data_IF_354190208407
#
_entry.id   IF_354190208407
#
_cell.length_a   1.000
_cell.length_b   1.000
_cell.length_c   1.000
_cell.angle_alpha   90.00
_cell.angle_beta   90.00
_cell.angle_gamma   90.00
#
_symmetry.space_group_name_H-M   'P 1'
#
loop_
_entity.id
_entity.type
_entity.pdbx_description
1 polymer ?
#
# COMPACT_ATOMS: atom_id res chain seq x y z
N UNK A 1 7.82 23.81 21.21
CA UNK A 1 8.03 22.80 21.49
C UNK A 1 7.76 21.59 21.67
N UNK A 2 6.70 22.07 22.67
CA UNK A 2 5.64 20.90 23.42
C UNK A 2 5.17 20.37 22.70
N UNK A 3 4.31 20.77 21.63
CA UNK A 3 3.43 19.92 20.82
C UNK A 3 4.24 18.98 19.55
N UNK A 4 5.43 19.02 19.13
CA UNK A 4 6.69 18.07 18.49
C UNK A 4 6.88 16.84 19.22
N UNK A 5 7.09 17.24 20.32
CA UNK A 5 7.84 16.38 21.89
C UNK A 5 6.56 15.46 21.54
N UNK A 6 5.25 15.95 21.69
CA UNK A 6 3.96 15.36 21.76
C UNK A 6 3.86 14.24 21.17
N UNK A 7 4.21 14.87 19.64
CA UNK A 7 3.56 13.91 18.70
C UNK A 7 5.20 12.94 18.37
N UNK A 8 6.38 13.13 18.88
CA UNK A 8 7.15 11.96 18.62
C UNK A 8 6.89 10.92 19.79
N UNK A 9 6.80 11.36 21.06
CA UNK A 9 6.07 10.24 21.93
C UNK A 9 4.80 9.38 21.39
N UNK A 10 4.01 9.96 20.90
CA UNK A 10 2.79 9.21 19.86
C UNK A 10 3.25 8.29 18.93
N UNK A 11 4.38 8.77 18.33
CA UNK A 11 4.64 8.11 16.99
C UNK A 11 5.46 6.75 17.58
N UNK A 12 6.42 6.79 18.69
CA UNK A 12 7.06 6.17 18.98
C UNK A 12 6.30 5.11 19.90
N UNK A 13 5.05 5.32 20.96
CA UNK A 13 4.17 4.52 21.37
C UNK A 13 3.57 3.76 20.75
N UNK A 14 3.08 4.15 19.30
CA UNK A 14 2.34 3.40 17.81
C UNK A 14 2.58 2.19 17.48
N UNK A 15 4.64 3.31 17.31
CA UNK A 15 5.53 2.09 16.61
C UNK A 15 5.90 0.95 17.60
N UNK A 16 5.81 0.82 18.76
CA UNK A 16 6.09 -0.31 20.21
C UNK A 16 5.00 -1.35 20.22
N UNK A 17 3.75 -0.58 19.68
CA UNK A 17 2.37 -1.63 19.71
C UNK A 17 2.99 -3.19 18.76
N UNK A 18 2.78 -3.84 19.10
CA UNK A 18 2.67 -5.22 18.30
C UNK A 18 1.68 -4.91 17.36
N UNK A 19 0.39 -4.70 17.64
CA UNK A 19 -0.76 -4.87 17.28
C UNK A 19 -0.84 -3.74 15.54
N UNK A 20 0.34 -2.77 15.92
CA UNK A 20 0.52 -2.07 14.99
C UNK A 20 1.25 -2.70 13.10
N UNK A 21 2.05 -3.85 13.69
CA UNK A 21 2.77 -4.42 12.81
C UNK A 21 2.05 -5.74 11.97
N UNK A 22 0.30 -5.79 12.48
CA UNK A 22 -0.17 -6.96 11.65
C UNK A 22 -0.11 -6.51 10.46
N UNK A 23 -1.37 -5.56 9.98
CA UNK A 23 -0.97 -4.60 8.67
C UNK A 23 0.69 -4.70 7.28
N UNK A 24 1.45 -4.68 8.23
CA UNK A 24 2.71 -4.83 7.41
C UNK A 24 3.22 -6.27 7.53
N UNK A 25 2.68 -7.31 8.09
CA UNK A 25 3.06 -8.55 8.15
C UNK A 25 1.84 -9.23 7.50
N UNK A 26 0.84 -8.99 7.58
CA UNK A 26 -0.20 -9.19 6.18
C UNK A 26 0.65 -8.54 4.80
N UNK A 27 0.53 -7.81 4.49
CA UNK A 27 1.25 -7.56 3.23
C UNK A 27 2.74 -8.05 2.72
N UNK A 28 3.41 -8.00 4.15
CA UNK A 28 5.12 -9.25 3.78
C UNK A 28 4.34 -10.19 3.57
N UNK A 29 3.48 -10.96 3.56
CA UNK A 29 3.30 -12.21 3.09
C UNK A 29 2.09 -12.05 2.40
N UNK A 30 1.74 -11.47 1.81
CA UNK A 30 0.56 -11.75 0.62
C UNK A 30 0.85 -10.96 -0.43
N UNK A 31 1.92 -9.98 -0.22
CA UNK A 31 1.97 -9.34 -1.48
C UNK A 31 3.25 -10.78 -2.27
N UNK A 32 4.14 -10.94 -1.83
CA UNK A 32 5.22 -11.93 -2.38
C UNK A 32 4.70 -13.30 -2.22
N UNK A 33 3.69 -13.72 -1.73
CA UNK A 33 2.97 -15.16 -1.89
C UNK A 33 2.31 -14.76 -3.19
N UNK A 34 1.61 -13.45 -3.72
CA UNK A 34 0.54 -13.16 -4.95
C UNK A 34 1.54 -13.29 -6.47
N UNK A 35 2.85 -12.66 -6.11
CA UNK A 35 3.73 -11.88 -6.88
C UNK A 35 4.54 -13.85 -7.37
N UNK A 36 4.19 -14.61 -6.74
CA UNK A 36 5.48 -15.97 -6.67
C UNK A 36 4.16 -17.19 -7.80
N UNK A 37 2.66 -17.12 -7.24
CA UNK A 37 2.18 -17.09 -7.70
C UNK A 37 2.11 -16.75 -9.08
N UNK A 38 1.71 -15.89 -9.49
CA UNK A 38 1.83 -15.15 -10.73
C UNK A 38 3.30 -15.42 -11.70
N UNK A 39 4.50 -15.73 -11.41
CA UNK A 39 5.61 -16.07 -11.32
C UNK A 39 5.13 -17.80 -11.87
N UNK A 40 4.89 -18.76 -11.24
CA UNK A 40 4.73 -19.48 -11.44
C UNK A 40 3.13 -20.16 -12.65
N UNK A 41 2.35 -19.18 -12.57
CA UNK A 41 1.10 -19.38 -13.40
C UNK A 41 0.93 -17.87 -14.69
N UNK A 42 1.50 -17.76 -14.89
CA UNK A 42 1.82 -16.10 -15.79
C UNK A 42 1.41 -16.68 -16.86
N UNK A 43 1.83 -17.89 -17.64
CA UNK A 43 1.58 -18.03 -19.05
C UNK A 43 -0.35 -18.52 -18.97
N UNK A 44 -0.41 -18.98 -18.00
CA UNK A 44 -2.26 -19.20 -18.07
C UNK A 44 -2.93 -17.88 -18.00
N UNK A 45 -2.59 -16.76 -16.78
CA UNK A 45 -3.20 -15.88 -16.41
C UNK A 45 -3.01 -14.61 -18.17
N UNK A 46 -1.97 -14.65 -18.81
CA UNK A 46 -1.96 -13.92 -20.20
C UNK A 46 -2.79 -14.37 -20.86
N UNK A 47 -2.82 -15.80 -21.22
CA UNK A 47 -3.59 -16.29 -21.85
C UNK A 47 -4.99 -16.13 -21.73
N UNK A 48 -5.60 -16.13 -20.97
CA UNK A 48 -6.75 -16.02 -20.65
C UNK A 48 -7.50 -14.57 -20.61
N UNK A 49 -6.25 -13.08 -19.98
CA UNK A 49 -6.52 -11.96 -20.25
C UNK A 49 -6.76 -11.71 -22.18
N UNK A 50 -5.82 -12.05 -22.78
CA UNK A 50 -5.41 -11.80 -24.52
C UNK A 50 -6.63 -13.16 -25.32
N UNK A 51 -7.26 -14.04 -24.24
CA UNK A 51 -8.20 -14.93 -25.26
C UNK A 51 -8.97 -13.97 -26.22
N UNK A 52 -9.36 -12.80 -25.89
CA UNK A 52 -10.05 -12.22 -27.21
C UNK A 52 -9.55 -11.01 -27.78
N UNK A 53 -8.37 -10.70 -27.49
CA UNK A 53 -7.46 -10.33 -28.24
C UNK A 53 -6.56 -11.14 -28.93
N UNK A 54 -5.69 -12.17 -29.18
CA UNK A 54 -5.23 -13.20 -29.67
C UNK A 54 -6.17 -13.55 -30.64
N UNK A 55 -6.90 -13.62 -30.90
CA UNK A 55 -7.65 -13.38 -32.55
C UNK A 55 -7.51 -12.58 -33.83
N UNK A 56 -7.17 -10.93 -32.98
CA UNK A 56 -7.10 -9.73 -34.40
C UNK A 56 -5.30 -9.36 -33.84
N UNK A 57 -4.85 -9.39 -33.00
CA UNK A 57 -3.06 -9.51 -32.51
C UNK A 57 -2.17 -10.21 -31.96
N UNK A 58 -1.21 -9.94 -32.98
CA UNK A 58 -0.04 -10.58 -32.59
C UNK A 58 1.01 -10.22 -31.66
N UNK A 59 1.04 -10.70 -30.93
CA UNK A 59 1.89 -10.25 -29.71
C UNK A 59 3.44 -10.96 -29.85
N UNK A 60 4.18 -9.89 -29.98
CA UNK A 60 5.73 -10.59 -30.23
C UNK A 60 6.48 -10.18 -29.08
N UNK A 61 6.96 -11.20 -28.15
CA UNK A 61 7.69 -11.18 -27.70
C UNK A 61 7.13 -11.57 -25.74
N UNK A 62 8.42 -11.55 -24.30
CA UNK A 62 7.53 -12.22 -23.24
C UNK A 62 6.56 -10.89 -22.34
N UNK A 63 5.32 -10.93 -23.04
CA UNK A 63 4.74 -9.66 -22.17
C UNK A 63 4.71 -10.10 -20.71
N UNK A 64 4.84 -10.84 -20.12
CA UNK A 64 5.11 -11.20 -18.51
C UNK A 64 5.97 -10.32 -17.72
N UNK A 65 6.12 -9.12 -17.24
CA UNK A 65 6.55 -8.04 -16.56
C UNK A 65 6.16 -8.00 -15.45
N UNK A 66 7.35 -7.60 -14.49
CA UNK A 66 7.15 -6.97 -13.32
C UNK A 66 6.09 -5.86 -12.87
N UNK A 67 5.91 -5.24 -14.16
CA UNK A 67 5.59 -4.05 -14.30
C UNK A 67 4.00 -4.49 -14.11
N UNK A 68 3.54 -5.28 -14.98
CA UNK A 68 2.02 -6.03 -14.90
C UNK A 68 1.60 -6.46 -13.83
N UNK A 69 2.51 -7.34 -12.86
CA UNK A 69 2.07 -7.65 -11.95
C UNK A 69 1.94 -7.20 -11.06
N UNK A 70 2.46 -5.98 -10.82
CA UNK A 70 2.90 -4.70 -9.65
C UNK A 70 1.53 -3.67 -10.02
N UNK A 71 1.12 -3.46 -11.54
CA UNK A 71 -0.58 -3.13 -11.58
C UNK A 71 -1.78 -3.92 -11.13
N UNK A 72 -1.48 -5.09 -11.12
CA UNK A 72 -2.62 -6.34 -10.86
C UNK A 72 -2.87 -5.97 -9.36
N UNK A 73 -1.24 -6.17 -8.94
CA UNK A 73 -1.47 -6.14 -7.49
C UNK A 73 -2.31 -5.08 -6.71
N UNK A 74 -1.56 -3.52 -7.41
CA UNK A 74 -2.64 -2.20 -6.65
C UNK A 74 -3.48 -2.61 -7.37
N UNK A 75 -4.18 -2.72 -8.51
CA UNK A 75 -5.63 -2.91 -8.63
C UNK A 75 -6.40 -3.84 -7.60
N UNK A 76 -5.82 -4.94 -7.16
CA UNK A 76 -6.86 -5.86 -6.34
C UNK A 76 -6.41 -5.51 -5.07
N UNK A 77 -5.65 -4.39 -4.46
CA UNK A 77 -5.18 -4.58 -3.03
C UNK A 77 -6.33 -3.28 -2.21
N UNK A 78 -7.12 -2.54 -3.72
CA UNK A 78 -7.65 -1.55 -3.42
C UNK A 78 -8.89 -1.51 -2.21
N UNK A 79 -9.39 -2.93 -2.02
CA UNK A 79 -10.29 -3.25 -0.54
C UNK A 79 -9.54 -3.33 0.46
N UNK A 80 -8.34 -4.02 0.44
CA UNK A 80 -7.56 -4.23 1.50
C UNK A 80 -6.96 -3.21 2.22
N UNK A 81 -5.94 -2.25 1.88
CA UNK A 81 -5.74 -1.14 2.25
C UNK A 81 -6.50 -0.07 3.20
N UNK A 82 -7.51 0.23 2.72
CA UNK A 82 -8.54 1.34 3.45
C UNK A 82 -8.84 0.51 4.80
N UNK A 83 -9.28 -0.63 4.77
CA UNK A 83 -8.97 -1.82 5.42
C UNK A 83 -8.19 -2.16 6.74
N UNK A 84 -7.42 -2.31 6.47
CA UNK A 84 -5.78 -2.34 7.66
C UNK A 84 -5.47 -1.23 8.08
N UNK A 85 -5.62 0.21 7.46
CA UNK A 85 -5.56 1.40 7.85
C UNK A 85 -6.41 1.58 8.64
N UNK A 86 -7.98 1.43 8.49
CA UNK A 86 -8.68 1.75 9.18
C UNK A 86 -9.01 1.35 10.50
N UNK A 87 -8.14 -0.07 10.53
CA UNK A 87 -8.23 -1.16 11.55
C UNK A 87 -6.96 -0.43 13.06
N UNK A 88 -6.26 -0.55 12.34
CA UNK A 88 -5.24 0.50 13.04
C UNK A 88 -5.67 1.89 13.75
N UNK A 89 -5.51 2.21 12.74
CA UNK A 89 -6.57 3.88 13.25
C UNK A 89 -7.57 3.81 14.45
N UNK A 90 -8.33 2.85 14.34
CA UNK A 90 -9.65 2.01 15.44
C UNK A 90 -8.78 1.39 16.23
N UNK A 91 -7.48 0.66 16.66
CA UNK A 91 -7.05 -0.17 17.94
C UNK A 91 -6.23 1.29 18.46
N UNK A 92 -5.61 2.71 17.62
CA UNK A 92 -5.34 3.83 18.50
C UNK A 92 -6.06 4.70 19.30
N UNK A 93 -7.19 4.67 18.71
CA UNK A 93 -8.59 5.29 19.23
C UNK A 93 -8.97 4.32 20.54
N UNK A 94 -9.31 3.17 20.42
CA UNK A 94 -10.16 2.30 21.00
C UNK A 94 -9.36 1.27 22.70
N UNK A 95 -8.08 1.17 21.72
CA UNK A 95 -7.39 0.86 22.86
C UNK A 95 -6.63 2.07 24.12
N UNK A 96 -6.68 3.42 23.99
CA UNK A 96 -6.24 3.79 25.14
C UNK A 96 -7.69 4.53 25.99
N UNK A 97 -8.86 4.02 25.30
CA UNK A 97 -10.49 4.05 26.23
C UNK A 97 -10.08 3.02 26.86
N UNK A 98 -10.07 1.70 26.53
CA UNK A 98 -9.96 0.06 27.32
C UNK A 98 -9.15 0.32 28.03
N UNK A 99 -7.91 1.05 28.28
CA UNK A 99 -6.65 0.83 28.64
C UNK A 99 -7.04 1.84 30.15
N UNK A 100 -7.75 2.47 30.04
CA UNK A 100 -7.80 4.03 31.22
C UNK A 100 -7.12 4.96 30.66
N UNK A 101 -6.39 5.05 29.61
CA UNK A 101 -5.22 6.16 30.21
C UNK A 101 -5.93 7.47 29.26
N UNK A 102 -6.64 7.44 28.93
CA UNK A 102 -7.41 8.90 28.82
C UNK A 102 -7.95 9.74 30.19
N UNK A 103 -7.93 8.89 31.31
CA UNK A 103 -8.46 9.20 32.59
C UNK A 103 -6.74 10.66 32.83
N UNK A 104 -5.42 9.26 32.62
CA UNK A 104 -4.17 10.07 33.21
C UNK A 104 -4.35 11.30 32.09
N UNK A 105 -4.33 11.21 30.64
CA UNK A 105 -3.97 12.11 29.84
C UNK A 105 -4.78 13.51 30.29
N UNK A 106 -6.22 13.40 30.80
CA UNK A 106 -6.88 14.28 30.92
C UNK A 106 -6.77 15.19 32.17
N UNK A 107 -5.81 14.76 33.18
CA UNK A 107 -5.64 15.46 34.02
C UNK A 107 -3.77 16.00 34.20
N UNK A 108 -3.60 15.87 33.22
CA UNK A 108 -2.36 17.01 32.64
C UNK A 108 -2.76 18.52 31.81
N UNK A 109 -2.10 19.08 32.33
CA UNK A 109 -2.48 20.35 31.61
C UNK A 109 -1.95 20.32 30.09
N UNK A 110 -2.25 19.57 29.41
CA UNK A 110 -2.25 19.88 27.81
C UNK A 110 -3.55 19.93 27.30
N UNK A 111 -3.58 20.38 26.13
CA UNK A 111 -4.68 20.99 25.29
C UNK A 111 -5.18 19.69 24.31
N UNK A 112 -6.32 19.60 24.81
CA UNK A 112 -7.42 18.69 24.13
C UNK A 112 -7.71 18.31 22.44
N UNK A 113 -6.94 19.36 21.99
CA UNK A 113 -6.93 19.50 20.56
C UNK A 113 -5.80 19.46 20.60
N UNK A 114 -4.56 19.51 21.28
CA UNK A 114 -3.25 19.09 20.77
C UNK A 114 -3.35 17.76 20.50
N UNK A 115 -3.39 17.03 21.35
CA UNK A 115 -3.78 15.31 22.08
C UNK A 115 -4.32 15.22 20.28
N UNK A 116 -5.42 15.56 19.75
CA UNK A 116 -6.27 14.94 18.66
C UNK A 116 -5.31 14.96 17.88
N UNK A 117 -4.76 16.75 17.53
CA UNK A 117 -4.17 16.92 15.87
C UNK A 117 -2.96 16.09 16.22
N UNK A 118 -1.61 15.40 17.16
CA UNK A 118 -1.12 14.46 17.42
C UNK A 118 -0.95 13.09 17.09
N UNK A 119 -2.45 12.65 17.32
CA UNK A 119 -2.87 11.43 17.24
C UNK A 119 -3.24 11.37 15.55
N UNK A 120 -3.45 12.32 15.41
CA UNK A 120 -4.20 12.40 13.58
C UNK A 120 -2.91 12.19 12.79
N UNK A 121 -1.90 13.38 13.17
CA UNK A 121 -0.52 12.94 12.10
C UNK A 121 0.10 12.00 12.30
N UNK A 122 0.03 11.19 13.99
CA UNK A 122 0.63 10.20 13.69
C UNK A 122 0.16 9.17 12.69
N UNK A 123 -1.54 8.96 12.66
CA UNK A 123 -2.44 8.43 11.92
C UNK A 123 -1.90 8.49 10.61
N UNK A 124 -1.56 9.86 10.13
CA UNK A 124 -1.42 10.15 8.70
C UNK A 124 -0.06 9.48 8.42
N UNK A 125 0.82 10.14 9.16
CA UNK A 125 2.62 9.33 9.13
C UNK A 125 2.13 7.70 8.78
N UNK A 126 1.50 6.90 9.77
CA UNK A 126 1.63 5.41 9.45
C UNK A 126 1.13 4.88 8.06
N UNK A 127 -0.28 5.75 7.38
CA UNK A 127 -0.82 5.51 6.36
C UNK A 127 0.44 5.88 5.19
N UNK A 128 1.37 7.06 5.35
CA UNK A 128 2.20 6.86 4.20
C UNK A 128 2.94 5.95 4.32
N UNK A 129 3.70 5.80 4.97
CA UNK A 129 4.72 4.71 5.66
C UNK A 129 4.53 3.18 4.68
N UNK A 130 2.84 2.74 4.95
CA UNK A 130 2.16 2.01 5.00
C UNK A 130 1.67 1.75 3.40
N UNK A 131 1.70 2.53 2.63
CA UNK A 131 1.67 2.59 1.16
C UNK A 131 2.72 2.79 0.17
N UNK A 132 4.11 3.28 1.05
CA UNK A 132 5.16 3.13 0.62
C UNK A 132 5.94 1.62 0.64
N UNK A 133 5.64 1.10 2.01
CA UNK A 133 6.05 0.20 1.93
C UNK A 133 5.45 -1.11 0.86
N UNK A 134 3.92 -0.83 0.70
CA UNK A 134 2.69 -1.66 -0.23
C UNK A 134 3.48 -1.41 -1.63
N UNK A 135 4.40 -0.09 -1.93
CA UNK A 135 5.11 0.05 -2.97
C UNK A 135 6.19 -0.49 -3.41
N UNK A 136 7.10 -0.36 -2.06
CA UNK A 136 8.18 -0.87 -2.63
C UNK A 136 8.55 -2.65 -2.41
N UNK A 137 7.17 -3.14 -2.00
CA UNK A 137 7.00 -5.27 -1.68
C UNK A 137 6.81 -5.38 -3.50
N UNK A 138 5.27 -4.35 -4.06
CA UNK A 138 5.01 -4.66 -5.13
C UNK A 138 5.82 -4.42 -6.56
N UNK A 139 6.70 -3.00 -6.39
CA UNK A 139 7.60 -3.41 -7.20
C UNK A 139 8.47 -3.49 -6.99
N UNK A 140 9.64 -3.87 -6.07
CA UNK A 140 10.28 -3.53 -5.73
C UNK A 140 11.15 -5.54 -6.15
N UNK A 141 10.11 -6.37 -5.87
CA UNK A 141 10.25 -7.76 -5.59
C UNK A 141 8.97 -7.95 -6.88
N UNK A 142 8.63 -7.52 -7.30
CA UNK A 142 8.16 -7.67 -9.10
C UNK A 142 9.13 -7.46 -10.04
N UNK A 143 9.98 -6.20 -9.94
CA UNK A 143 11.00 -6.18 -10.65
C UNK A 143 12.12 -7.59 -10.50
N UNK A 144 12.74 -7.68 -9.03
CA UNK A 144 13.41 -8.69 -9.10
C UNK A 144 13.06 -10.02 -9.07
N UNK A 145 11.64 -10.60 -9.29
CA UNK A 145 11.09 -11.81 -10.14
C UNK A 145 10.99 -11.94 -11.10
N UNK A 146 10.78 -11.40 -12.06
CA UNK A 146 10.20 -11.37 -12.96
C UNK A 146 11.02 -10.46 -14.25
N UNK A 147 12.01 -9.12 -13.90
CA UNK A 147 12.32 -8.42 -14.66
C UNK A 147 11.52 -7.25 -14.94
N UNK A 148 11.83 -6.66 -16.12
CA UNK A 148 11.36 -5.25 -16.29
C UNK A 148 11.16 -5.43 -18.23
N UNK A 149 10.42 -4.41 -18.63
CA UNK A 149 9.30 -4.79 -19.98
C UNK A 149 8.65 -3.48 -20.46
N UNK A 150 7.60 -3.83 -20.99
CA UNK A 150 6.42 -2.65 -21.91
C UNK A 150 5.34 -3.13 -20.76
N UNK A 151 4.85 -2.20 -20.34
CA UNK A 151 3.81 -2.39 -19.68
C UNK A 151 2.73 -2.18 -20.85
N UNK A 152 1.89 -3.64 -20.38
CA UNK A 152 0.29 -3.73 -21.65
C UNK A 152 -0.64 -3.74 -20.71
N UNK A 153 -1.96 -2.98 -20.57
CA UNK A 153 -2.50 -2.72 -20.02
C UNK A 153 -3.56 -2.97 -20.85
N UNK A 154 -4.58 -4.28 -20.58
CA UNK A 154 -6.07 -4.37 -21.59
C UNK A 154 -7.10 -4.55 -20.14
N UNK A 155 -7.75 -3.35 -20.29
CA UNK A 155 -9.22 -3.34 -19.87
C UNK A 155 -9.96 -2.72 -20.78
N UNK A 156 -10.01 -1.39 -21.32
CA UNK A 156 -11.25 -0.80 -21.97
C UNK A 156 -10.56 -0.52 -23.05
N UNK A 157 -9.44 -0.92 -23.83
CA UNK A 157 -8.21 -0.86 -25.01
C UNK A 157 -7.29 -1.15 -24.70
N UNK A 158 -6.41 -1.53 -25.35
CA UNK A 158 -4.99 -1.79 -25.43
C UNK A 158 -4.14 -0.68 -25.40
N UNK A 159 -3.34 -0.24 -24.19
CA UNK A 159 -2.38 0.65 -23.79
C UNK A 159 -1.25 0.21 -23.59
N UNK A 160 -0.50 0.59 -24.28
CA UNK A 160 1.23 -0.05 -24.63
C UNK A 160 1.74 1.35 -24.24
N UNK A 161 2.08 1.26 -22.46
CA UNK A 161 3.24 2.36 -21.94
C UNK A 161 4.58 1.66 -22.50
N UNK A 162 5.30 2.14 -23.01
CA UNK A 162 7.09 2.39 -23.28
C UNK A 162 7.24 2.41 -21.54
N UNK A 163 8.70 1.00 -21.65
CA UNK A 163 9.14 1.08 -20.41
C UNK A 163 9.74 2.42 -19.44
N UNK A 164 10.10 3.24 -20.13
CA UNK A 164 10.73 4.56 -19.58
C UNK A 164 9.49 5.16 -18.97
N UNK A 165 8.56 5.23 -19.57
CA UNK A 165 7.29 6.08 -18.82
C UNK A 165 7.06 5.53 -17.57
N UNK A 166 6.56 4.35 -17.83
CA UNK A 166 6.12 3.76 -16.54
C UNK A 166 6.62 3.32 -15.48
N UNK A 167 7.61 4.23 -14.59
CA UNK A 167 8.42 4.32 -13.65
C UNK A 167 7.59 5.84 -13.13
N UNK A 168 7.31 7.05 -13.55
CA UNK A 168 7.27 8.07 -13.09
C UNK A 168 5.65 7.84 -13.28
N UNK A 169 4.79 7.00 -13.87
CA UNK A 169 3.19 7.31 -13.61
C UNK A 169 3.42 6.02 -12.63
N UNK A 170 3.74 5.53 -12.13
CA UNK A 170 3.38 4.61 -11.11
C UNK A 170 3.68 5.10 -9.83
N UNK A 171 4.82 6.66 -9.77
CA UNK A 171 5.43 6.82 -8.51
C UNK A 171 3.88 8.10 -8.42
N UNK A 172 3.60 8.29 -9.66
CA UNK A 172 2.21 9.31 -9.14
C UNK A 172 1.14 8.77 -8.85
N UNK A 173 1.15 7.45 -9.62
CA UNK A 173 -0.31 6.32 -8.77
C UNK A 173 -0.24 6.05 -7.52
N UNK A 174 0.91 6.16 -6.59
CA UNK A 174 0.81 5.67 -5.53
C UNK A 174 0.92 7.07 -4.69
N UNK A 175 1.06 8.07 -5.24
CA UNK A 175 0.88 9.23 -4.60
C UNK A 175 -0.59 9.66 -4.26
N UNK A 176 -1.16 9.41 -5.66
CA UNK A 176 -2.80 9.48 -5.74
C UNK A 176 -3.13 8.66 -5.08
N UNK A 177 -2.68 7.13 -4.60
CA UNK A 177 -3.12 6.54 -3.92
C UNK A 177 -2.99 6.72 -2.15
N UNK A 178 -2.07 7.20 -1.54
CA UNK A 178 -1.63 8.13 -0.64
C UNK A 178 -2.83 9.00 -0.43
N UNK A 179 -3.15 10.20 -1.33
CA UNK A 179 -4.24 11.17 -1.42
C UNK A 179 -5.61 10.69 -1.38
N UNK A 180 -5.74 9.41 -2.00
CA UNK A 180 -6.75 8.93 -1.55
C UNK A 180 -7.28 7.74 -0.27
N UNK A 181 -6.44 7.13 0.61
CA UNK A 181 -6.48 7.42 1.70
C UNK A 181 -6.72 7.58 2.98
N UNK A 182 -6.00 9.31 2.92
CA UNK A 182 -6.01 10.04 3.56
C UNK A 182 -7.27 11.19 3.50
N UNK A 183 -7.87 11.07 2.62
CA UNK A 183 -9.55 11.38 1.98
C UNK A 183 -10.68 10.61 2.54
#
# INVERSE_FOLDING_TARGET
MRFLRLTYYEAIKTFLKKRTYLGFLILLIVIPLVEVAFKLEGGRFMRMATRNLARDFFFLGNMFNGWIVSYSIMNSMWIHIPLLISFVAGDQLAGEATGGTYRLILTRPTSRTSIFFAKFIVTVLYTILFVVFLAALSIGLAMLLLGSGDLVIVSRGILVLPEADVAWRFIAAYILAIWSMLT
#
